data_IF_069498318973
#
_entry.id   IF_069498318973
#
_cell.length_a   1.000
_cell.length_b   1.000
_cell.length_c   1.000
_cell.angle_alpha   90.00
_cell.angle_beta   90.00
_cell.angle_gamma   90.00
#
_symmetry.space_group_name_H-M   'P 1'
#
loop_
_entity.id
_entity.type
_entity.pdbx_description
1 polymer ?
#
# COMPACT_ATOMS: atom_id res chain seq x y z
N UNK A 1 -3.27 -32.19 -5.82
CA UNK A 1 -2.58 -31.03 -6.44
C UNK A 1 -3.04 -29.86 -5.95
N UNK A 2 -2.64 -29.27 -4.92
CA UNK A 2 -2.91 -27.77 -4.01
C UNK A 2 -2.32 -26.25 -4.48
N UNK A 3 -3.14 -25.83 -5.34
CA UNK A 3 -3.40 -24.67 -6.05
C UNK A 3 -2.89 -23.94 -4.67
N UNK A 4 -1.87 -23.08 -5.10
CA UNK A 4 -1.76 -21.35 -4.12
C UNK A 4 -3.22 -20.74 -4.85
N UNK A 5 -4.11 -20.71 -4.20
CA UNK A 5 -5.40 -20.30 -4.17
C UNK A 5 -5.82 -19.14 -2.59
N UNK A 6 -4.63 -17.97 -2.84
CA UNK A 6 -4.96 -17.10 -2.30
C UNK A 6 -6.67 -16.60 -2.34
N UNK A 7 -7.42 -17.03 -1.08
CA UNK A 7 -8.68 -16.66 -0.69
C UNK A 7 -8.94 -15.43 -0.31
N UNK A 8 -10.22 -14.93 -0.97
CA UNK A 8 -10.32 -13.30 -0.95
C UNK A 8 -10.53 -13.02 0.32
N UNK A 9 -10.90 -13.48 1.17
CA UNK A 9 -11.21 -13.40 2.77
C UNK A 9 -10.09 -13.57 3.82
N UNK A 10 -9.49 -13.79 3.10
CA UNK A 10 -7.73 -14.59 3.87
C UNK A 10 -6.80 -12.55 3.36
N UNK A 11 -6.55 -12.49 1.73
CA UNK A 11 -6.30 -11.15 1.62
C UNK A 11 -7.16 -10.14 1.77
N UNK A 12 -7.98 -10.18 2.26
CA UNK A 12 -9.02 -9.18 2.77
C UNK A 12 -8.29 -8.79 4.19
N UNK A 13 -8.05 -9.69 5.12
CA UNK A 13 -7.59 -9.58 6.33
C UNK A 13 -6.36 -9.05 6.59
N UNK A 14 -4.95 -9.49 5.44
CA UNK A 14 -3.91 -9.19 5.49
C UNK A 14 -3.69 -8.14 5.34
N UNK A 15 -5.03 -7.36 4.26
CA UNK A 15 -4.77 -5.99 3.99
C UNK A 15 -5.57 -4.56 4.95
N UNK A 16 -6.18 -5.40 5.88
CA UNK A 16 -6.46 -4.70 7.00
C UNK A 16 -5.65 -4.78 7.78
N UNK A 17 -5.22 -5.66 8.46
CA UNK A 17 -3.96 -5.83 8.83
C UNK A 17 -2.42 -4.82 8.84
N UNK A 18 -2.15 -5.04 7.62
CA UNK A 18 -1.26 -3.99 6.96
C UNK A 18 -1.81 -2.60 6.93
N UNK A 19 -3.14 -1.77 6.70
CA UNK A 19 -3.15 -0.87 7.23
C UNK A 19 -3.47 -0.55 7.81
N UNK A 20 -3.82 -1.36 9.37
CA UNK A 20 -3.41 -0.78 10.55
C UNK A 20 -2.01 -1.14 11.39
N UNK A 21 -1.04 -1.80 10.71
CA UNK A 21 0.23 -1.50 10.78
C UNK A 21 0.84 -0.04 10.47
N UNK A 22 0.33 0.25 9.47
CA UNK A 22 0.28 1.44 8.72
C UNK A 22 0.63 2.96 9.46
N UNK A 23 -0.75 2.50 10.24
CA UNK A 23 -1.71 3.86 10.45
C UNK A 23 -0.89 3.65 12.12
N UNK A 24 -0.81 2.67 12.82
CA UNK A 24 0.22 2.84 14.24
C UNK A 24 1.54 3.18 14.06
N UNK A 25 2.45 3.13 12.92
CA UNK A 25 3.62 3.30 12.83
C UNK A 25 3.73 4.64 12.55
N UNK A 26 2.77 5.48 11.43
CA UNK A 26 2.65 7.29 11.30
C UNK A 26 2.28 7.36 12.97
N UNK A 27 1.20 6.92 13.79
CA UNK A 27 1.29 7.26 14.95
C UNK A 27 2.64 7.31 16.03
N UNK A 28 3.27 6.32 15.86
CA UNK A 28 4.51 6.02 17.01
C UNK A 28 5.37 6.97 16.07
N UNK A 29 5.51 7.13 14.81
CA UNK A 29 6.56 8.16 14.09
C UNK A 29 6.06 9.88 14.83
N UNK A 30 4.89 10.24 14.96
CA UNK A 30 4.45 11.31 15.47
C UNK A 30 5.01 11.73 17.18
N UNK A 31 4.78 10.55 17.80
CA UNK A 31 5.51 10.34 19.22
C UNK A 31 6.73 10.38 19.32
N UNK A 32 7.68 9.75 18.66
CA UNK A 32 9.30 9.89 18.39
C UNK A 32 9.68 11.03 18.17
N UNK A 33 8.69 11.81 17.24
CA UNK A 33 9.41 12.99 16.50
C UNK A 33 9.02 14.13 17.43
N UNK A 34 8.44 13.92 18.19
CA UNK A 34 8.67 14.84 19.43
C UNK A 34 7.37 15.54 19.00
N UNK A 35 6.10 15.02 18.42
CA UNK A 35 5.26 16.11 17.61
C UNK A 35 3.97 16.12 18.74
N UNK A 36 4.07 14.61 19.11
CA UNK A 36 3.01 14.09 20.27
C UNK A 36 3.83 13.85 21.35
N UNK A 37 3.25 14.24 22.76
CA UNK A 37 3.52 13.63 23.97
C UNK A 37 2.56 12.53 24.96
N UNK A 38 2.57 11.64 24.03
CA UNK A 38 1.61 10.48 24.63
C UNK A 38 2.41 8.73 24.27
N UNK A 39 1.62 8.31 25.35
CA UNK A 39 2.28 6.96 25.07
C UNK A 39 1.81 6.18 23.49
N UNK A 40 3.21 5.20 23.09
CA UNK A 40 2.64 4.50 21.46
C UNK A 40 4.05 3.59 21.75
N UNK A 41 3.53 2.47 20.81
CA UNK A 41 4.39 1.78 20.39
C UNK A 41 5.67 2.04 20.15
N UNK A 42 6.96 1.13 19.87
CA UNK A 42 8.44 1.76 19.96
C UNK A 42 8.33 1.51 18.77
N UNK A 43 8.77 3.18 17.99
CA UNK A 43 9.29 3.29 16.65
C UNK A 43 10.33 2.28 15.69
N UNK A 44 10.98 1.85 16.03
CA UNK A 44 11.64 0.05 15.63
C UNK A 44 11.34 -0.47 15.51
N UNK A 45 9.65 -0.95 16.22
CA UNK A 45 8.95 -1.97 16.21
C UNK A 45 8.21 -1.83 15.11
N UNK A 46 7.32 -0.57 15.04
CA UNK A 46 6.40 -0.29 14.34
C UNK A 46 6.64 0.06 12.43
N UNK A 47 7.93 0.57 12.52
CA UNK A 47 8.42 0.59 11.49
C UNK A 47 8.84 -0.24 10.96
N UNK A 48 8.79 -1.83 11.33
CA UNK A 48 9.09 -2.70 10.82
C UNK A 48 7.59 -3.63 10.22
N UNK A 49 6.57 -3.31 10.87
CA UNK A 49 5.37 -3.80 10.48
C UNK A 49 5.01 -3.13 9.58
N UNK A 50 5.19 -1.70 9.54
CA UNK A 50 4.75 -0.96 8.56
C UNK A 50 5.40 -1.16 7.13
N UNK A 51 6.58 -2.04 7.38
CA UNK A 51 7.11 -2.30 5.88
C UNK A 51 6.76 -3.31 5.49
N UNK A 52 6.56 -4.57 5.81
CA UNK A 52 5.66 -5.21 6.42
C UNK A 52 4.34 -5.44 5.40
N UNK A 53 3.61 -4.38 6.07
CA UNK A 53 2.53 -4.02 5.60
C UNK A 53 2.19 -3.37 4.04
N UNK A 54 3.07 -2.76 3.89
CA UNK A 54 3.41 -1.90 2.68
C UNK A 54 3.83 -2.93 1.72
N UNK A 55 4.67 -4.10 2.49
CA UNK A 55 5.22 -5.32 1.02
C UNK A 55 3.73 -6.20 1.21
N UNK A 56 3.18 -6.51 1.76
CA UNK A 56 1.54 -6.62 1.26
C UNK A 56 0.92 -6.28 -0.01
N UNK A 57 0.75 -5.07 0.94
CA UNK A 57 -0.08 -4.01 -0.58
C UNK A 57 0.52 -3.83 -1.57
N UNK A 58 1.96 -4.12 -2.04
CA UNK A 58 2.68 -4.12 -3.27
C UNK A 58 2.46 -5.63 -4.08
N UNK A 59 2.68 -6.68 -3.49
CA UNK A 59 2.56 -8.22 -3.68
C UNK A 59 1.35 -8.33 -4.20
N UNK A 60 -0.18 -7.76 -3.36
CA UNK A 60 -1.41 -8.52 -3.49
C UNK A 60 -1.80 -7.24 -4.42
N UNK A 61 -1.41 -6.02 -5.02
CA UNK A 61 -1.51 -5.59 -5.95
C UNK A 61 -1.38 -6.09 -7.35
N UNK A 62 0.25 -6.24 -7.51
CA UNK A 62 0.78 -6.78 -8.49
C UNK A 62 0.04 -8.65 -9.05
N UNK A 63 -0.07 -9.38 -7.65
CA UNK A 63 -0.88 -10.48 -7.77
C UNK A 63 -2.01 -10.51 -8.59
N UNK A 64 -3.12 -9.84 -7.87
CA UNK A 64 -4.24 -9.28 -8.10
C UNK A 64 -4.70 -8.69 -10.01
N UNK A 65 -3.79 -8.01 -10.51
CA UNK A 65 -3.65 -7.39 -12.14
C UNK A 65 -3.13 -8.56 -12.74
N UNK A 66 -2.68 -9.27 -12.15
CA UNK A 66 -2.29 -10.30 -13.07
C UNK A 66 -3.12 -11.72 -13.30
N UNK A 67 -3.57 -11.76 -11.94
CA UNK A 67 -5.00 -13.23 -12.53
C UNK A 67 -6.24 -12.14 -12.53
N UNK A 68 -6.53 -11.09 -12.91
CA UNK A 68 -7.41 -10.49 -13.41
C UNK A 68 -7.20 -10.55 -15.09
N UNK A 69 -5.64 -9.88 -15.16
CA UNK A 69 -5.65 -10.48 -16.86
C UNK A 69 -5.65 -11.79 -17.45
N UNK A 70 -5.00 -12.48 -16.62
CA UNK A 70 -5.56 -14.28 -16.48
C UNK A 70 -7.27 -14.62 -17.11
N UNK A 71 -7.80 -14.10 -16.34
CA UNK A 71 -9.38 -14.66 -16.34
C UNK A 71 -10.04 -13.56 -17.44
N UNK A 72 -9.48 -12.16 -17.66
CA UNK A 72 -10.27 -10.95 -18.61
C UNK A 72 -9.31 -10.47 -19.14
N UNK A 73 -8.84 -10.19 -20.10
CA UNK A 73 -7.98 -9.18 -20.75
C UNK A 73 -7.79 -8.12 -19.91
N UNK A 74 -7.56 -7.29 -20.08
CA UNK A 74 -7.20 -5.74 -19.77
C UNK A 74 -8.20 -4.77 -20.48
N UNK A 75 -8.76 -4.79 -21.36
CA UNK A 75 -9.34 -4.58 -22.59
C UNK A 75 -8.19 -2.92 -23.37
N UNK A 76 -9.44 -1.86 -23.64
CA UNK A 76 -8.26 -0.47 -24.36
C UNK A 76 -7.74 0.48 -23.04
N UNK A 77 -7.17 1.14 -23.10
CA UNK A 77 -6.25 2.12 -22.57
C UNK A 77 -7.78 2.90 -21.42
N UNK A 78 -8.44 3.34 -21.75
CA UNK A 78 -9.33 3.96 -21.36
C UNK A 78 -10.17 2.54 -20.49
N UNK A 79 -10.37 1.66 -20.93
CA UNK A 79 -11.26 0.88 -20.07
C UNK A 79 -10.52 0.39 -18.86
N UNK A 80 -9.24 0.69 -18.96
CA UNK A 80 -7.94 0.05 -18.03
C UNK A 80 -8.01 1.06 -16.70
N UNK A 81 -8.04 2.25 -17.31
CA UNK A 81 -8.05 3.87 -16.59
C UNK A 81 -9.35 3.82 -15.42
N UNK A 82 -10.61 3.45 -16.51
CA UNK A 82 -11.67 3.40 -15.61
C UNK A 82 -11.98 2.69 -14.34
N UNK A 83 -11.25 1.48 -14.86
CA UNK A 83 -11.83 0.17 -14.12
C UNK A 83 -10.83 0.07 -12.82
N UNK A 84 -9.21 0.78 -12.96
CA UNK A 84 -8.36 0.63 -12.12
C UNK A 84 -7.38 1.94 -11.60
N UNK A 85 -7.34 3.03 -12.53
CA UNK A 85 -6.46 3.71 -11.93
C UNK A 85 -7.74 5.05 -11.28
N UNK A 86 -9.33 4.92 -11.71
CA UNK A 86 -9.79 6.18 -10.93
C UNK A 86 -10.52 5.26 -10.03
N UNK A 87 -10.54 4.51 -9.76
CA UNK A 87 -11.16 3.20 -8.35
C UNK A 87 -9.76 3.81 -7.66
N UNK A 88 -8.87 3.79 -7.41
CA UNK A 88 -7.25 4.42 -6.48
C UNK A 88 -7.51 6.07 -6.36
N UNK A 89 -7.68 6.91 -8.03
CA UNK A 89 -7.64 8.16 -7.37
C UNK A 89 -8.39 8.75 -7.18
N UNK A 90 -9.82 8.22 -8.05
CA UNK A 90 -10.99 9.51 -7.17
C UNK A 90 -11.42 9.72 -5.71
N UNK A 91 -10.75 8.08 -4.77
CA UNK A 91 -11.02 8.07 -3.46
C UNK A 91 -9.96 9.47 -2.90
N UNK A 92 -8.96 9.72 -3.58
CA UNK A 92 -7.24 9.93 -2.98
C UNK A 92 -8.00 11.68 -3.19
N UNK A 93 -8.48 11.87 -4.48
CA UNK A 93 -9.22 13.33 -4.69
C UNK A 93 -10.14 13.55 -3.60
N UNK A 94 -11.27 12.54 -3.30
CA UNK A 94 -12.26 13.04 -2.07
C UNK A 94 -11.81 13.21 -1.06
N UNK A 95 -10.89 12.32 -0.39
CA UNK A 95 -10.33 12.64 0.95
C UNK A 95 -10.05 14.09 1.12
N UNK A 96 -8.81 14.21 -0.10
CA UNK A 96 -8.67 15.52 -0.08
C UNK A 96 -9.36 16.91 -0.12
N UNK A 97 -10.64 16.97 -1.02
CA UNK A 97 -11.49 17.51 -1.25
C UNK A 97 -12.32 18.30 0.50
N UNK A 98 -12.68 16.64 0.95
CA UNK A 98 -13.44 16.85 2.55
C UNK A 98 -12.49 16.97 3.29
N UNK A 99 -11.53 17.06 3.28
CA UNK A 99 -10.10 17.82 4.43
C UNK A 99 -10.27 18.94 4.06
N UNK A 100 -10.32 19.67 3.25
CA UNK A 100 -10.05 21.21 2.98
C UNK A 100 -10.74 22.24 3.65
N UNK A 101 -12.03 22.08 3.40
CA UNK A 101 -12.79 22.64 4.81
C UNK A 101 -12.36 22.63 6.29
N UNK A 102 -11.86 21.76 7.08
CA UNK A 102 -10.98 21.92 8.13
C UNK A 102 -9.46 22.38 8.39
N UNK A 103 -8.60 22.88 7.12
CA UNK A 103 -7.09 23.20 6.96
C UNK A 103 -7.86 24.89 6.74
N UNK A 104 -9.42 25.35 5.81
CA UNK A 104 -9.25 26.96 5.92
C UNK A 104 -9.39 27.64 7.44
N UNK A 105 -9.86 27.05 8.41
CA UNK A 105 -10.11 27.97 9.63
C UNK A 105 -8.83 28.15 10.03
N UNK A 106 -7.50 27.72 9.89
CA UNK A 106 -6.92 27.56 10.58
C UNK A 106 -5.46 28.37 9.80
N UNK A 107 -6.20 28.47 8.89
CA UNK A 107 -5.24 29.55 7.56
C UNK A 107 -5.58 31.12 7.15
N UNK A 108 -7.13 30.81 7.89
CA UNK A 108 -8.45 31.87 7.85
C UNK A 108 -7.06 33.33 8.76
N UNK A 109 -7.04 34.11 7.82
CA UNK A 109 -6.80 35.43 8.06
C UNK A 109 -4.72 35.56 7.68
N UNK A 110 -3.91 34.78 7.09
CA UNK A 110 -2.80 35.02 6.92
C UNK A 110 -2.84 35.32 5.44
N UNK A 111 -1.70 35.95 4.96
CA UNK A 111 -1.86 36.31 3.23
C UNK A 111 -1.32 34.79 2.45
N UNK A 112 -0.43 34.33 3.26
CA UNK A 112 -0.39 33.07 2.66
C UNK A 112 -1.29 31.70 2.56
N UNK A 113 -2.37 32.12 3.10
CA UNK A 113 -3.64 30.60 3.22
C UNK A 113 -3.92 30.31 1.74
N UNK A 114 -3.85 31.33 0.42
CA UNK A 114 -4.48 30.77 -0.60
C UNK A 114 -3.67 29.98 -1.55
N UNK A 115 -2.25 30.13 -1.49
CA UNK A 115 -0.95 29.39 -1.62
C UNK A 115 -0.65 28.30 -0.94
N UNK A 116 -1.01 28.48 0.21
CA UNK A 116 -1.53 26.91 1.07
C UNK A 116 -2.20 25.81 0.84
N UNK A 117 -3.50 26.67 0.31
CA UNK A 117 -5.24 25.74 -0.07
C UNK A 117 -4.50 25.47 -1.26
N UNK A 118 -4.41 26.17 -1.97
CA UNK A 118 -4.20 25.69 -3.60
C UNK A 118 -2.75 24.73 -3.82
N UNK A 119 -1.80 25.00 -2.91
CA UNK A 119 -0.93 23.64 -2.85
C UNK A 119 -1.49 22.54 -2.28
N UNK A 120 -2.34 22.63 -1.51
CA UNK A 120 -3.13 21.38 -0.42
C UNK A 120 -3.83 20.52 -1.66
N UNK A 121 -4.44 21.25 -2.70
CA UNK A 121 -5.49 20.86 -3.67
C UNK A 121 -4.54 20.66 -4.87
N UNK A 122 -3.19 20.87 -5.14
CA UNK A 122 -2.28 20.21 -6.27
C UNK A 122 -1.45 18.96 -5.63
N UNK A 123 -1.50 19.25 -4.42
CA UNK A 123 -0.67 17.81 -3.80
C UNK A 123 -1.78 16.57 -4.05
N UNK A 124 -3.16 16.39 -3.57
CA UNK A 124 -3.94 15.55 -3.94
C UNK A 124 -3.96 15.81 -5.70
N UNK A 125 -4.10 16.79 -6.47
CA UNK A 125 -4.12 16.35 -7.66
C UNK A 125 -3.07 16.07 -8.53
N UNK A 126 -1.89 16.24 -7.72
CA UNK A 126 -0.50 15.91 -8.45
C UNK A 126 -0.30 14.63 -7.85
N UNK A 127 -1.05 13.93 -7.44
CA UNK A 127 -0.99 12.77 -6.95
C UNK A 127 -0.59 11.52 -8.22
N UNK A 128 -0.88 11.69 -8.95
CA UNK A 128 -1.33 10.92 -10.36
C UNK A 128 0.27 11.40 -11.20
N UNK A 129 0.87 12.29 -11.28
CA UNK A 129 1.68 12.38 -12.20
C UNK A 129 3.00 12.68 -11.72
N UNK A 130 3.56 13.23 -10.59
CA UNK A 130 5.42 13.20 -10.02
C UNK A 130 5.01 14.18 -8.61
N UNK A 131 6.01 14.13 -7.97
CA UNK A 131 7.10 14.77 -6.88
C UNK A 131 6.39 15.36 -5.67
N UNK A 132 5.04 15.65 -5.83
CA UNK A 132 4.70 17.15 -5.26
C UNK A 132 3.04 16.19 -4.32
N UNK A 133 3.16 14.37 -4.07
CA UNK A 133 1.94 14.10 -3.12
C UNK A 133 2.36 14.27 -1.23
N UNK A 134 1.71 14.43 -0.88
CA UNK A 134 1.65 14.41 0.97
C UNK A 134 2.39 13.08 0.83
N UNK A 135 3.31 12.99 1.91
CA UNK A 135 4.32 12.40 2.20
C UNK A 135 3.57 10.52 2.58
N UNK A 136 2.06 10.79 2.73
CA UNK A 136 1.69 9.20 3.21
C UNK A 136 1.09 8.56 1.84
N UNK A 137 1.06 9.84 1.22
CA UNK A 137 0.78 9.58 -0.57
C UNK A 137 1.48 8.75 -1.44
N UNK A 138 2.82 8.66 -1.14
CA UNK A 138 4.17 8.12 -2.04
C UNK A 138 3.82 6.31 -2.20
N UNK A 139 3.23 5.75 -1.59
CA UNK A 139 2.32 4.46 -2.17
C UNK A 139 1.64 4.63 -2.62
N UNK A 140 0.77 5.06 -2.98
CA UNK A 140 -0.58 5.02 -3.90
C UNK A 140 0.07 6.25 -5.03
N UNK A 141 0.96 6.62 -4.84
CA UNK A 141 1.47 7.37 -6.51
C UNK A 141 2.39 6.03 -7.31
N UNK A 142 3.16 5.44 -6.34
CA UNK A 142 4.15 4.73 -6.68
C UNK A 142 3.18 3.11 -7.41
N UNK A 143 2.00 2.71 -6.71
CA UNK A 143 0.85 1.83 -7.31
C UNK A 143 0.76 2.21 -8.36
N UNK A 144 0.15 3.44 -8.44
CA UNK A 144 -0.75 3.71 -9.96
C UNK A 144 0.74 3.65 -11.17
N UNK A 145 1.44 4.20 -11.00
CA UNK A 145 2.58 4.45 -11.66
C UNK A 145 2.85 2.86 -12.63
N UNK A 146 2.95 1.77 -11.02
CA UNK A 146 3.10 0.26 -11.58
C UNK A 146 2.09 0.18 -12.23
N UNK A 147 0.32 0.32 -11.99
CA UNK A 147 -0.60 -0.02 -12.28
C UNK A 147 -0.40 0.23 -14.51
N UNK A 148 -0.01 1.42 -14.79
CA UNK A 148 0.92 1.89 -15.97
C UNK A 148 1.80 1.00 -16.60
N UNK A 149 2.85 1.11 -15.71
CA UNK A 149 3.86 -0.16 -16.28
C UNK A 149 3.54 -1.38 -16.65
N UNK A 150 2.65 -1.58 -15.35
CA UNK A 150 1.91 -3.35 -15.79
C UNK A 150 1.10 -3.54 -17.21
N UNK A 151 0.36 -2.23 -17.32
CA UNK A 151 -0.37 -2.21 -18.26
C UNK A 151 0.22 -2.19 -19.99
N UNK A 152 1.15 -1.11 -20.18
CA UNK A 152 1.89 -1.34 -20.92
C UNK A 152 2.47 -2.50 -21.22
N UNK A 153 3.35 -2.85 -20.15
CA UNK A 153 3.90 -4.79 -20.53
C UNK A 153 3.22 -5.54 -20.51
N UNK A 154 1.69 -5.74 -20.13
CA UNK A 154 1.10 -6.75 -20.85
C UNK A 154 0.56 -6.44 -22.16
N UNK A 155 0.49 -5.40 -22.57
CA UNK A 155 -0.13 -5.12 -23.98
C UNK A 155 1.16 -5.15 -25.04
N UNK A 156 2.21 -4.63 -24.58
CA UNK A 156 3.52 -4.74 -25.61
C UNK A 156 3.45 -6.60 -25.50
N UNK A 157 3.70 -7.34 -24.58
CA UNK A 157 3.94 -8.79 -24.63
C UNK A 157 2.78 -9.65 -24.54
N UNK A 158 1.52 -8.85 -25.12
CA UNK A 158 0.22 -9.91 -25.31
C UNK A 158 0.65 -11.32 -25.57
N UNK A 159 1.38 -11.85 -26.69
CA UNK A 159 1.48 -13.05 -27.10
C UNK A 159 2.03 -13.97 -25.86
N UNK A 160 3.00 -13.18 -24.82
CA UNK A 160 3.76 -14.12 -23.87
C UNK A 160 3.80 -13.31 -22.93
N UNK A 161 2.70 -13.88 -21.76
CA UNK A 161 2.45 -13.83 -20.81
C UNK A 161 3.53 -13.85 -19.64
N UNK A 162 4.26 -14.98 -20.35
CA UNK A 162 5.37 -15.28 -19.51
C UNK A 162 6.42 -14.30 -19.49
N UNK A 163 6.56 -13.88 -20.28
CA UNK A 163 7.68 -12.46 -20.37
C UNK A 163 6.86 -11.19 -20.08
N UNK A 164 6.10 -10.95 -20.10
CA UNK A 164 5.40 -9.91 -19.34
C UNK A 164 5.47 -10.14 -17.61
N UNK A 165 5.57 -11.12 -17.31
CA UNK A 165 5.63 -11.91 -15.65
C UNK A 165 7.40 -11.20 -15.09
N UNK A 166 8.01 -11.88 -16.47
CA UNK A 166 9.28 -11.95 -15.77
C UNK A 166 10.12 -10.36 -16.18
N UNK A 167 9.49 -9.80 -17.14
CA UNK A 167 9.37 -8.20 -17.44
C UNK A 167 8.89 -7.23 -16.31
N UNK A 168 8.14 -7.64 -15.79
CA UNK A 168 7.62 -6.58 -14.67
C UNK A 168 8.38 -7.44 -13.24
N UNK A 169 9.04 -8.74 -12.89
CA UNK A 169 10.08 -8.88 -11.87
C UNK A 169 11.25 -8.17 -12.27
N UNK A 170 11.71 -8.60 -13.26
CA UNK A 170 13.05 -7.53 -13.84
C UNK A 170 13.40 -6.24 -13.49
N UNK A 171 11.73 -5.47 -14.22
CA UNK A 171 11.64 -4.42 -14.41
C UNK A 171 11.69 -3.42 -12.55
N UNK A 172 11.07 -4.22 -11.71
CA UNK A 172 11.32 -4.46 -10.46
C UNK A 172 12.40 -3.96 -10.01
N UNK A 173 13.00 -5.22 -10.43
CA UNK A 173 14.61 -5.18 -9.32
C UNK A 173 15.52 -4.12 -10.28
N UNK A 174 15.49 -3.74 -11.61
CA UNK A 174 16.30 -2.60 -12.18
C UNK A 174 15.77 -1.31 -11.45
N UNK A 175 14.26 -0.87 -10.78
CA UNK A 175 13.90 0.25 -10.48
C UNK A 175 14.54 0.30 -8.94
N UNK A 176 14.89 -0.95 -8.51
CA UNK A 176 15.80 -0.75 -7.05
C UNK A 176 16.77 0.35 -7.11
N UNK A 177 17.87 -0.38 -8.02
CA UNK A 177 19.32 0.26 -8.16
C UNK A 177 19.29 1.55 -9.20
N UNK A 178 18.04 1.78 -10.15
CA UNK A 178 17.97 2.96 -10.43
C UNK A 178 17.54 4.14 -9.08
N UNK A 179 16.77 3.82 -7.99
CA UNK A 179 16.01 4.44 -6.75
C UNK A 179 17.03 4.52 -5.97
N UNK A 180 17.97 3.51 -5.80
CA UNK A 180 18.86 4.03 -4.73
C UNK A 180 19.68 5.32 -4.80
N UNK A 181 20.01 5.70 -6.25
CA UNK A 181 20.46 7.06 -6.49
C UNK A 181 19.13 8.03 -6.13
N UNK A 182 17.99 7.80 -5.57
CA UNK A 182 17.17 8.96 -5.31
C UNK A 182 16.31 8.97 -4.09
N UNK A 183 16.96 8.47 -2.82
CA UNK A 183 16.82 8.76 -1.48
C UNK A 183 15.47 8.06 -0.81
N UNK A 184 14.68 7.34 -1.41
CA UNK A 184 13.80 6.88 -0.61
C UNK A 184 13.86 5.04 -0.53
N UNK A 185 14.54 4.65 0.48
CA UNK A 185 14.74 3.12 0.72
C UNK A 185 13.43 2.06 0.34
N UNK A 186 12.74 3.00 1.58
CA UNK A 186 11.27 1.77 1.52
C UNK A 186 10.76 2.00 0.13
N UNK A 187 10.53 2.61 -0.58
CA UNK A 187 9.95 2.95 -2.05
C UNK A 187 10.54 1.89 -2.94
N UNK A 188 11.75 1.68 -2.71
CA UNK A 188 12.89 1.20 -3.49
C UNK A 188 12.59 -0.44 -3.34
N UNK A 189 12.35 -0.78 -1.83
CA UNK A 189 12.67 -2.15 -1.59
C UNK A 189 10.91 -2.58 -1.92
N UNK A 190 9.88 -1.97 -1.81
CA UNK A 190 8.80 -2.39 -2.15
C UNK A 190 8.14 -2.88 -3.45
N UNK A 191 8.54 -1.76 -4.49
CA UNK A 191 8.26 -1.50 -5.62
C UNK A 191 8.19 -3.27 -6.63
N UNK A 192 9.77 -4.21 -6.10
CA UNK A 192 9.88 -4.87 -7.21
C UNK A 192 8.72 -6.42 -6.51
N UNK A 193 8.41 -6.22 -5.18
CA UNK A 193 7.35 -7.03 -4.88
C UNK A 193 5.84 -7.14 -5.72
N UNK A 194 5.66 -5.81 -6.22
CA UNK A 194 4.47 -5.83 -7.47
C UNK A 194 4.93 -7.15 -8.11
N UNK A 195 6.44 -7.00 -9.41
CA UNK A 195 6.65 -7.56 -9.98
C UNK A 195 6.66 -9.45 -9.73
N UNK A 196 7.24 -9.49 -8.58
CA UNK A 196 7.15 -10.82 -7.30
C UNK A 196 5.83 -11.41 -7.14
N UNK A 197 4.69 -10.40 -7.05
CA UNK A 197 2.79 -10.97 -6.79
C UNK A 197 2.94 -10.93 -8.64
N UNK A 198 2.88 -10.32 -9.32
CA UNK A 198 2.34 -10.46 -11.04
C UNK A 198 3.08 -12.33 -11.35
N UNK A 199 4.23 -12.24 -10.73
CA UNK A 199 4.81 -13.62 -11.06
C UNK A 199 4.19 -14.31 -10.41
N UNK A 200 4.36 -14.48 -9.00
CA UNK A 200 4.03 -15.48 -8.21
C UNK A 200 2.27 -15.97 -8.98
N UNK A 201 1.06 -14.87 -9.25
CA UNK A 201 0.28 -15.23 -9.81
C UNK A 201 0.07 -15.55 -10.85
N UNK A 202 1.07 -15.71 -12.24
CA UNK A 202 1.38 -16.17 -12.94
C UNK A 202 1.87 -17.55 -12.88
N UNK A 203 2.67 -18.22 -12.04
CA UNK A 203 3.10 -19.41 -11.65
C UNK A 203 2.79 -19.90 -10.76
N UNK A 204 1.37 -19.93 -9.97
CA UNK A 204 0.82 -20.30 -8.89
C UNK A 204 0.59 -21.57 -9.08
N UNK A 205 0.44 -22.77 -10.22
CA UNK A 205 1.03 -23.83 -10.27
C UNK A 205 1.90 -24.78 -9.90
N UNK A 206 3.34 -23.68 -10.23
CA UNK A 206 4.41 -24.24 -10.02
C UNK A 206 5.35 -23.74 -8.78
N UNK A 207 5.00 -22.47 -8.15
CA UNK A 207 5.58 -22.50 -6.94
C UNK A 207 5.37 -23.50 -5.96
N UNK A 208 3.81 -23.49 -5.72
CA UNK A 208 3.90 -24.52 -4.46
C UNK A 208 5.13 -25.75 -4.79
N UNK A 209 5.45 -26.05 -5.13
CA UNK A 209 6.44 -27.50 -5.22
C UNK A 209 7.65 -26.96 -4.90
N UNK A 210 8.19 -25.57 -5.16
CA UNK A 210 9.68 -25.27 -4.80
C UNK A 210 9.88 -24.55 -3.54
N UNK A 211 8.34 -24.23 -2.63
CA UNK A 211 8.93 -23.24 -1.44
C UNK A 211 8.80 -23.98 -0.40
N UNK A 212 8.27 -25.05 -0.17
CA UNK A 212 8.90 -25.94 0.77
C UNK A 212 10.71 -25.96 1.13
N UNK A 213 11.16 -25.88 0.14
CA UNK A 213 12.53 -25.90 0.31
C UNK A 213 13.44 -24.49 0.48
N UNK A 214 13.07 -23.73 -0.45
CA UNK A 214 13.48 -22.33 -0.07
C UNK A 214 13.08 -21.21 1.04
N UNK A 215 11.79 -21.89 2.08
CA UNK A 215 11.43 -21.66 3.02
C UNK A 215 12.54 -21.43 4.28
N UNK A 216 13.22 -22.46 4.62
CA UNK A 216 14.12 -22.20 5.92
C UNK A 216 15.65 -21.63 5.45
N UNK A 217 15.96 -21.10 4.19
CA UNK A 217 17.11 -20.02 3.75
C UNK A 217 16.21 -18.66 4.16
N UNK A 218 14.99 -18.50 3.66
CA UNK A 218 13.88 -17.47 3.62
C UNK A 218 13.66 -16.89 4.95
N UNK A 219 13.25 -17.95 5.78
CA UNK A 219 13.05 -17.59 7.53
C UNK A 219 14.34 -17.76 7.83
N UNK A 220 15.47 -18.20 8.09
CA UNK A 220 16.71 -17.97 8.59
C UNK A 220 17.23 -16.71 7.96
N UNK A 221 17.32 -16.34 6.67
CA UNK A 221 17.56 -14.86 6.33
C UNK A 221 16.38 -13.77 6.68
N UNK A 222 15.36 -13.90 7.43
CA UNK A 222 14.63 -12.82 7.83
C UNK A 222 14.96 -13.47 9.67
N UNK A 223 14.66 -14.34 10.08
CA UNK A 223 15.28 -14.13 11.60
C UNK A 223 17.21 -13.41 11.87
N UNK A 224 17.56 -13.34 10.94
CA UNK A 224 19.24 -13.03 10.98
C UNK A 224 18.55 -10.91 10.58
N UNK A 225 18.20 -11.36 9.54
CA UNK A 225 18.14 -9.54 9.03
C UNK A 225 17.45 -8.79 10.68
N UNK A 226 16.64 -9.67 11.21
CA UNK A 226 15.91 -9.21 12.71
C UNK A 226 16.67 -8.99 13.66
N UNK A 227 17.58 -9.91 13.68
CA UNK A 227 18.58 -10.16 14.80
C UNK A 227 20.15 -9.15 14.13
N UNK A 228 19.96 -8.83 13.10
CA UNK A 228 21.22 -7.47 12.84
C UNK A 228 20.41 -6.58 13.30
N UNK A 229 21.04 -6.10 14.06
CA UNK A 229 20.10 -4.70 14.36
C UNK A 229 21.13 -3.25 13.68
N UNK A 230 20.07 -2.00 13.92
CA UNK A 230 20.31 -1.25 13.15
C UNK A 230 20.66 -0.96 12.13
N UNK A 231 21.40 0.07 11.39
CA UNK A 231 21.54 0.54 9.83
C UNK A 231 21.89 -0.75 8.89
N UNK A 232 21.41 -2.17 9.24
CA UNK A 232 21.96 -2.81 8.04
C UNK A 232 21.03 -2.64 6.87
N UNK A 233 21.88 -1.71 5.99
CA UNK A 233 21.30 -1.45 4.97
C UNK A 233 20.07 -1.80 3.86
N UNK A 234 20.23 -1.29 2.77
CA UNK A 234 19.19 -2.22 1.62
C UNK A 234 18.76 -3.49 2.00
N UNK A 235 19.89 -4.09 1.70
CA UNK A 235 20.47 -5.90 1.97
C UNK A 235 18.92 -6.44 2.88
N UNK A 236 19.14 -5.76 4.62
CA UNK A 236 18.88 -6.53 5.30
C UNK A 236 16.81 -6.12 4.91
N UNK A 237 16.81 -5.01 4.81
CA UNK A 237 15.38 -4.75 4.23
C UNK A 237 14.46 -5.07 3.43
N UNK A 238 15.56 -5.78 2.26
CA UNK A 238 15.09 -6.81 1.68
C UNK A 238 15.15 -7.99 1.68
N UNK A 239 15.78 -8.59 2.08
CA UNK A 239 15.73 -9.93 2.87
C UNK A 239 14.23 -9.90 3.93
N UNK A 240 13.96 -8.87 4.70
CA UNK A 240 13.16 -9.26 5.80
C UNK A 240 11.83 -8.68 4.97
N UNK A 241 11.60 -7.93 3.88
CA UNK A 241 10.41 -7.81 3.38
C UNK A 241 10.08 -9.17 2.11
N UNK A 242 10.74 -9.36 1.41
CA UNK A 242 10.84 -11.17 0.74
C UNK A 242 10.48 -12.16 1.88
N UNK A 243 11.59 -12.29 2.69
CA UNK A 243 10.89 -13.34 3.62
C UNK A 243 9.63 -13.44 4.10
N UNK A 244 9.26 -12.21 4.51
CA UNK A 244 8.25 -11.90 5.34
C UNK A 244 6.91 -12.15 4.70
N UNK A 245 7.16 -11.72 2.72
CA UNK A 245 5.80 -11.97 2.02
C UNK A 245 6.29 -13.83 1.72
N UNK A 246 7.56 -14.43 1.35
CA UNK A 246 7.66 -15.58 1.16
C UNK A 246 7.28 -16.28 2.46
N UNK A 247 7.63 -16.11 3.48
CA UNK A 247 6.77 -16.43 4.65
C UNK A 247 5.26 -16.83 4.83
N UNK A 248 4.15 -15.79 4.13
CA UNK A 248 2.93 -15.55 4.10
C UNK A 248 2.40 -16.30 3.01
N UNK A 249 3.16 -16.37 1.51
CA UNK A 249 2.86 -17.48 0.79
C UNK A 249 2.58 -19.01 1.25
N UNK A 250 4.09 -19.08 2.15
CA UNK A 250 3.70 -20.50 2.42
C UNK A 250 2.75 -20.82 3.45
N UNK A 251 2.47 -20.09 4.31
CA UNK A 251 1.03 -20.02 5.63
C UNK A 251 0.14 -19.96 4.70
N UNK A 252 -0.37 -19.61 3.72
CA UNK A 252 -1.46 -19.43 2.95
C UNK A 252 -1.81 -20.41 1.82
N UNK A 253 -0.31 -21.13 1.57
CA UNK A 253 -0.73 -22.37 0.76
C UNK A 253 -0.77 -23.66 1.53
N UNK A 254 -0.27 -23.90 2.63
CA UNK A 254 -0.39 -24.88 3.27
C UNK A 254 -1.18 -25.44 4.58
N UNK A 255 -2.21 -24.13 4.54
CA UNK A 255 -3.34 -23.76 5.54
C UNK A 255 -4.42 -23.68 5.30
N UNK A 256 -5.45 -23.98 5.80
CA UNK A 256 -7.17 -23.27 4.78
C UNK A 256 -7.04 -22.68 6.40
N UNK A 257 -6.97 -21.01 6.14
CA UNK A 257 -7.17 -20.46 6.89
C UNK A 257 -8.77 -19.67 6.83
N UNK A 258 -9.57 -20.53 7.37
CA UNK A 258 -11.33 -20.02 7.35
C UNK A 258 -11.41 -18.91 8.11
N UNK A 259 -11.55 -17.94 7.49
CA UNK A 259 -11.70 -16.55 7.58
C UNK A 259 -12.94 -16.21 7.47
N UNK A 260 -13.65 -15.45 8.33
CA UNK A 260 -15.41 -14.76 7.90
C UNK A 260 -15.21 -14.11 6.50
N UNK A 261 -15.91 -14.42 5.66
CA UNK A 261 -16.04 -13.79 4.40
C UNK A 261 -16.65 -12.18 4.19
N UNK A 262 -15.95 -11.19 4.80
CA UNK A 262 -16.45 -10.02 4.76
C UNK A 262 -15.98 -9.35 3.96
N UNK A 263 -17.14 -9.31 2.79
CA UNK A 263 -16.89 -8.86 1.44
C UNK A 263 -16.01 -7.20 1.20
N UNK A 264 -16.74 -6.13 2.60
CA UNK A 264 -16.22 -4.77 2.42
C UNK A 264 -14.47 -4.21 3.26
N UNK A 265 -14.12 -5.94 3.68
CA UNK A 265 -13.04 -5.47 4.66
C UNK A 265 -11.99 -4.88 3.46
N UNK A 266 -11.70 -5.45 2.42
CA UNK A 266 -10.52 -5.37 1.51
C UNK A 266 -10.37 -4.01 0.79
N UNK A 267 -12.09 -3.11 1.25
CA UNK A 267 -12.04 -1.95 0.52
C UNK A 267 -11.96 -0.85 1.36
N UNK A 268 -12.35 -1.11 3.22
CA UNK A 268 -12.14 -0.80 4.12
C UNK A 268 -10.62 -0.55 4.27
N UNK A 269 -9.59 -1.61 4.19
CA UNK A 269 -8.08 -1.45 4.17
C UNK A 269 -7.76 -0.04 3.65
N UNK A 270 -8.41 -0.11 2.17
CA UNK A 270 -8.11 1.47 1.51
C UNK A 270 -8.20 2.73 1.93
N UNK A 271 -9.38 3.10 2.67
CA UNK A 271 -10.03 3.68 3.45
C UNK A 271 -9.32 4.06 4.45
N UNK A 272 -9.13 2.71 5.53
CA UNK A 272 -8.09 3.23 6.79
C UNK A 272 -6.74 3.80 6.06
N UNK A 273 -5.96 3.40 5.16
CA UNK A 273 -4.85 4.05 4.73
C UNK A 273 -4.89 5.49 4.01
N UNK A 274 -5.96 6.10 4.11
CA UNK A 274 -6.25 7.14 2.97
C UNK A 274 -6.61 8.69 4.31
N UNK A 275 -7.67 7.75 5.47
CA UNK A 275 -8.04 8.57 6.48
C UNK A 275 -7.15 8.61 7.42
N UNK A 276 -6.30 7.32 8.10
CA UNK A 276 -5.47 7.77 9.09
C UNK A 276 -4.07 8.89 9.43
N UNK A 277 -4.20 9.15 7.91
CA UNK A 277 -2.88 10.28 7.79
C UNK A 277 -3.40 11.53 8.55
N UNK A 278 -4.35 11.51 7.52
CA UNK A 278 -5.26 12.60 7.83
C UNK A 278 -5.70 13.34 9.40
N UNK A 279 -6.22 12.40 9.82
CA UNK A 279 -6.41 12.34 11.48
C UNK A 279 -5.33 12.95 12.21
N UNK A 280 -3.90 12.55 11.82
CA UNK A 280 -2.84 12.40 12.54
C UNK A 280 -2.93 14.17 12.07
N UNK A 281 -2.76 14.35 10.76
CA UNK A 281 -2.04 15.39 10.41
C UNK A 281 -2.94 16.93 11.02
N UNK A 282 -4.68 16.28 10.70
CA UNK A 282 -5.26 17.53 11.78
C UNK A 282 -5.09 17.63 12.80
N UNK A 283 -4.67 16.55 13.95
CA UNK A 283 -4.96 16.66 15.18
C UNK A 283 -3.81 17.28 15.72
N UNK A 284 -2.73 16.88 15.46
CA UNK A 284 -1.62 17.78 15.23
C UNK A 284 -1.16 19.17 14.79
N UNK A 285 -1.47 19.67 13.82
CA UNK A 285 -1.57 21.14 13.39
C UNK A 285 -2.61 21.30 14.06
N UNK A 286 -3.88 21.67 14.33
CA UNK A 286 -4.71 22.63 14.87
C UNK A 286 -5.39 22.36 16.67
N UNK A 287 -4.65 21.32 16.84
CA UNK A 287 -4.85 21.25 18.25
C UNK A 287 -3.95 21.20 19.48
N UNK A 288 -2.43 21.18 18.76
CA UNK A 288 -1.53 20.83 19.74
C UNK A 288 -1.56 19.38 20.87
N UNK A 289 -2.90 18.99 20.83
CA UNK A 289 -2.89 17.87 21.44
C UNK A 289 -2.26 16.38 20.52
N UNK A 290 -1.28 15.68 21.78
CA UNK A 290 -1.55 14.37 21.06
C UNK A 290 -2.90 13.80 21.95
N UNK A 291 -3.34 12.79 20.37
CA UNK A 291 -4.33 12.00 20.63
C UNK A 291 -3.25 10.37 21.00
N UNK A 292 -4.36 10.06 22.22
CA UNK A 292 -3.82 8.89 22.38
C UNK A 292 -3.67 7.56 21.37
N UNK A 293 -3.21 6.57 21.52
CA UNK A 293 -3.72 5.55 19.88
C UNK A 293 -4.73 4.83 20.27
N UNK A 294 -5.63 4.78 21.37
CA UNK A 294 -6.89 4.58 21.48
C UNK A 294 -7.94 5.91 20.49
N UNK A 295 -7.78 6.44 21.44
CA UNK A 295 -8.11 7.88 20.63
C UNK A 295 -8.04 8.02 18.64
N UNK A 296 -6.69 7.96 18.38
CA UNK A 296 -6.49 7.65 16.96
C UNK A 296 -7.18 6.51 16.18
N UNK A 297 -7.22 5.49 16.95
CA UNK A 297 -7.44 4.55 16.70
C UNK A 297 -9.42 4.05 16.09
N UNK A 298 -10.03 4.66 17.06
CA UNK A 298 -11.23 4.81 17.47
C UNK A 298 -11.67 5.72 16.16
N UNK A 299 -11.20 7.36 16.10
CA UNK A 299 -11.39 8.04 15.47
C UNK A 299 -10.18 7.57 13.70
N UNK A 300 -9.80 7.19 13.54
CA UNK A 300 -9.58 6.16 12.23
C UNK A 300 -10.68 5.29 12.13
N UNK A 301 -10.97 4.26 12.89
CA UNK A 301 -11.99 3.22 12.16
C UNK A 301 -13.54 4.20 11.78
N UNK A 302 -13.79 4.98 12.73
CA UNK A 302 -15.28 5.90 12.36
C UNK A 302 -15.19 6.63 10.99
N UNK A 303 -14.11 7.77 11.13
CA UNK A 303 -14.13 8.06 9.90
C UNK A 303 -13.74 7.37 8.36
N UNK A 304 -13.19 6.39 8.83
CA UNK A 304 -12.54 5.46 7.52
C UNK A 304 -14.17 4.88 7.18
N UNK A 305 -15.19 4.44 8.18
CA UNK A 305 -16.15 4.19 7.59
C UNK A 305 -16.92 4.61 7.28
N UNK A 306 -17.17 5.86 7.60
CA UNK A 306 -18.18 6.88 7.17
C UNK A 306 -17.35 6.87 5.53
N UNK A 307 -16.29 7.17 5.29
CA UNK A 307 -16.20 7.72 4.11
C UNK A 307 -15.72 6.42 3.44
N UNK A 308 -15.53 5.19 3.73
CA UNK A 308 -16.11 3.97 2.84
C UNK A 308 -17.81 4.51 2.52
N UNK A 309 -18.70 4.69 3.30
CA UNK A 309 -20.07 4.88 2.58
C UNK A 309 -19.95 5.88 1.77
N UNK A 310 -19.15 7.31 1.87
CA UNK A 310 -19.57 8.16 1.16
C UNK A 310 -18.78 7.77 -0.66
N UNK A 311 -17.75 7.50 -0.69
CA UNK A 311 -16.87 6.92 -1.54
C UNK A 311 -17.59 5.85 -2.12
N UNK A 312 -18.55 4.81 -1.61
CA UNK A 312 -19.26 4.12 -2.05
C UNK A 312 -20.48 4.46 -3.06
N UNK A 313 -20.86 5.50 -2.96
CA UNK A 313 -21.93 6.01 -3.08
C UNK A 313 -21.60 6.60 -4.65
N UNK A 314 -20.47 7.92 -4.35
CA UNK A 314 -19.75 9.06 -5.35
C UNK A 314 -19.23 7.98 -6.35
N UNK A 315 -18.51 6.51 -6.12
CA UNK A 315 -18.10 5.35 -7.24
C UNK A 315 -19.22 5.01 -8.30
N UNK A 316 -20.43 4.88 -7.25
CA UNK A 316 -21.78 4.28 -8.26
C UNK A 316 -22.23 5.27 -8.89
N UNK A 317 -22.49 6.60 -8.56
CA UNK A 317 -23.06 7.77 -9.22
C UNK A 317 -21.83 8.48 -10.76
N UNK A 318 -20.36 7.82 -10.38
CA UNK A 318 -19.39 8.15 -11.43
C UNK A 318 -19.47 6.80 -11.97
N UNK A 319 -20.07 5.69 -12.31
CA UNK A 319 -20.54 4.45 -12.54
C UNK A 319 -18.90 3.69 -12.50
N UNK A 320 -17.78 3.94 -11.74
CA UNK A 320 -16.77 3.21 -11.30
C UNK A 320 -17.10 2.20 -10.67
N UNK A 321 -18.02 2.28 -10.02
CA UNK A 321 -18.15 0.71 -9.19
C UNK A 321 -18.13 -0.48 -9.71
#
# INVERSE_FOLDING_TARGET
MEKLVLDRSVTNALKIAAAICVAIFHHSYCVWSGTIEVFSFSYAATSKLASWGIAIFFFFSGYGLMESEQRKPLGTFGCFMRRRILKIYVPVLLVTLLWLPLYLPAVAGTPETWEQVAGYIGRGVSTLFWKWGDGALWFIRSLLQLYLVFFFFTKLLRKNKQAAAWALMAGGSLAIYLMKCTSNEYQAISIPLFGIGAFASYYKHKIVRGLHLSLLPLTACCALSALLHGDSGIVALLLQNYGFVGIMIFVCSNYELKLPKVPFLGDLSFDIYLVHNKILEYTFRFQGCGLTLGWFAALTLVFSGAFYLLRTRVMKLARLS
#
